data_IF_085612448444
#
_entry.id   IF_085612448444
#
_cell.length_a   1.000
_cell.length_b   1.000
_cell.length_c   1.000
_cell.angle_alpha   90.00
_cell.angle_beta   90.00
_cell.angle_gamma   90.00
#
_symmetry.space_group_name_H-M   'P 1'
#
loop_
_entity.id
_entity.type
_entity.pdbx_description
1 polymer ?
#
# COMPACT_ATOMS: atom_id res chain seq x y z
N UNK A 1 11.84 6.52 7.54
CA UNK A 1 11.33 7.40 6.84
C UNK A 1 9.99 7.75 7.38
N UNK A 2 8.99 8.65 7.90
CA UNK A 2 7.45 8.41 8.16
C UNK A 2 6.82 9.50 7.05
N UNK A 3 5.90 8.83 6.71
CA UNK A 3 4.76 9.93 5.92
C UNK A 3 3.61 10.20 6.81
N UNK A 4 3.48 11.64 7.38
CA UNK A 4 2.32 12.57 7.82
C UNK A 4 1.25 12.89 7.01
N UNK A 5 -0.17 12.84 6.98
CA UNK A 5 -1.08 12.94 6.48
C UNK A 5 -0.81 13.16 4.84
N UNK A 6 -0.31 12.39 4.64
CA UNK A 6 0.55 12.16 2.68
C UNK A 6 -0.76 11.17 1.89
N UNK A 7 -0.59 11.96 0.96
CA UNK A 7 -1.56 11.47 -0.05
C UNK A 7 -0.98 11.47 -1.65
N UNK A 8 -0.51 10.19 -2.13
CA UNK A 8 -0.16 9.65 -3.33
C UNK A 8 -0.95 9.95 -5.22
N UNK A 9 -2.49 10.27 -4.19
CA UNK A 9 -3.40 10.32 -5.60
C UNK A 9 -2.53 10.27 -6.59
N UNK A 10 -2.98 9.94 -7.78
CA UNK A 10 -2.94 9.88 -9.33
C UNK A 10 -1.05 10.31 -9.36
N UNK A 11 -0.30 9.97 -8.74
CA UNK A 11 1.23 9.53 -8.68
C UNK A 11 1.52 8.70 -9.53
N UNK A 12 2.83 8.98 -10.67
CA UNK A 12 3.34 8.25 -11.01
C UNK A 12 4.95 7.69 -10.25
N UNK A 13 5.23 6.63 -9.85
CA UNK A 13 6.48 6.07 -9.21
C UNK A 13 7.39 5.29 -10.19
N UNK A 14 8.89 6.13 -10.57
CA UNK A 14 9.75 5.08 -11.19
C UNK A 14 10.87 5.53 -10.32
N UNK A 15 11.84 4.09 -9.94
CA UNK A 15 12.84 4.09 -9.55
C UNK A 15 12.59 4.14 -7.73
N UNK A 16 11.63 4.84 -7.24
CA UNK A 16 11.69 4.44 -5.56
C UNK A 16 11.39 4.04 -4.80
N UNK A 17 12.33 4.10 -4.22
CA UNK A 17 12.70 3.08 -2.78
C UNK A 17 12.01 3.37 -1.23
N UNK A 18 10.95 2.66 -1.06
CA UNK A 18 10.02 2.74 0.10
C UNK A 18 10.57 1.50 1.25
N UNK A 19 12.16 1.50 1.54
CA UNK A 19 12.17 1.12 2.43
C UNK A 19 12.60 1.16 3.72
N UNK A 20 11.73 0.83 5.01
CA UNK A 20 11.92 1.34 5.76
C UNK A 20 10.72 2.55 6.20
N UNK A 21 9.86 2.85 5.41
CA UNK A 21 8.85 3.60 5.23
C UNK A 21 7.85 3.32 6.50
N UNK A 22 6.90 4.14 7.39
CA UNK A 22 6.02 4.15 7.90
C UNK A 22 5.05 5.04 6.64
N UNK A 23 4.41 4.21 6.28
CA UNK A 23 3.30 4.57 5.39
C UNK A 23 1.62 4.52 5.81
N UNK A 24 1.22 4.48 6.87
CA UNK A 24 0.05 4.19 8.10
C UNK A 24 -0.72 5.05 7.29
N UNK A 25 -2.26 4.99 6.67
CA UNK A 25 -3.06 5.21 6.26
C UNK A 25 -3.14 6.59 5.11
N UNK A 26 -1.93 6.01 4.17
CA UNK A 26 -1.31 6.94 3.26
C UNK A 26 -2.65 6.50 2.17
N UNK A 27 -2.85 7.47 1.74
CA UNK A 27 -3.86 7.01 0.14
C UNK A 27 -3.27 6.95 -1.23
N UNK A 28 -3.20 5.64 -1.86
CA UNK A 28 -2.55 5.64 -2.81
C UNK A 28 -3.67 5.64 -4.37
N UNK A 29 -5.06 5.71 -3.92
CA UNK A 29 -6.05 6.16 -5.22
C UNK A 29 -5.43 6.39 -6.08
N UNK A 30 -5.69 5.59 -7.56
CA UNK A 30 -5.01 5.96 -8.73
C UNK A 30 -3.65 5.93 -9.20
N UNK A 31 -2.82 5.63 -7.61
CA UNK A 31 -1.40 6.04 -7.85
C UNK A 31 -0.78 4.60 -8.93
N UNK A 32 0.18 5.01 -9.50
CA UNK A 32 1.23 3.83 -10.41
C UNK A 32 1.93 2.75 -9.95
N UNK A 33 1.90 2.09 -8.35
CA UNK A 33 2.81 1.76 -8.01
C UNK A 33 2.71 -0.21 -8.02
N UNK A 34 2.48 -0.58 -9.29
CA UNK A 34 2.62 -1.79 -9.57
C UNK A 34 4.30 -1.81 -9.93
N UNK A 35 4.67 -3.00 -9.22
CA UNK A 35 6.29 -3.38 -8.98
C UNK A 35 7.20 -2.99 -7.96
N UNK A 36 6.36 -1.89 -7.11
CA UNK A 36 7.07 -1.01 -5.67
C UNK A 36 6.64 -2.32 -4.49
N UNK A 37 7.90 -2.64 -3.86
CA UNK A 37 8.44 -3.25 -2.98
C UNK A 37 7.46 -2.88 -1.68
N UNK A 38 6.93 -3.16 -0.83
CA UNK A 38 6.47 -2.44 0.60
C UNK A 38 6.72 -3.72 1.65
N UNK A 39 7.60 -4.82 1.44
CA UNK A 39 7.40 -5.77 2.48
C UNK A 39 8.17 -5.60 3.55
N UNK A 40 9.48 -4.51 3.86
CA UNK A 40 9.81 -3.62 4.82
C UNK A 40 9.36 -2.30 5.11
N UNK A 41 8.38 -1.97 5.08
CA UNK A 41 7.35 -0.81 5.10
C UNK A 41 6.33 -1.36 5.95
N UNK A 42 5.65 -0.18 6.90
CA UNK A 42 4.55 -0.26 7.47
C UNK A 42 3.24 0.58 6.25
N UNK A 43 2.58 -0.69 5.91
CA UNK A 43 1.34 -0.16 5.44
C UNK A 43 0.11 -0.17 5.73
N UNK A 44 -0.24 -0.21 6.96
CA UNK A 44 -1.24 -0.57 7.64
C UNK A 44 -2.30 0.81 7.25
N UNK A 45 -3.51 0.39 6.97
CA UNK A 45 -4.53 1.26 6.93
C UNK A 45 -4.45 1.83 5.52
N UNK A 46 -3.86 1.78 4.51
CA UNK A 46 -3.89 2.34 3.15
C UNK A 46 -5.10 2.27 2.56
N UNK A 47 -5.41 3.70 1.72
CA UNK A 47 -6.31 4.03 1.13
C UNK A 47 -6.34 3.83 -0.35
N UNK A 48 -7.26 2.76 -0.41
CA UNK A 48 -7.19 3.21 -2.41
C UNK A 48 -8.16 1.71 -2.49
N UNK A 49 -8.35 1.49 -3.75
CA UNK A 49 -8.97 0.39 -4.30
C UNK A 49 -8.37 -0.90 -4.85
N UNK A 50 -8.70 -1.85 -5.45
CA UNK A 50 -8.55 -3.50 -5.82
C UNK A 50 -7.56 -3.39 -7.22
N UNK A 51 -7.85 -1.74 -8.25
CA UNK A 51 -7.43 -1.71 -9.24
C UNK A 51 -5.69 -1.41 -8.65
N UNK A 52 -5.24 -0.41 -7.49
CA UNK A 52 -4.77 -0.01 -7.29
C UNK A 52 -3.41 -0.79 -6.23
N UNK A 53 -4.04 -2.19 -6.08
CA UNK A 53 -2.84 -2.65 -5.42
C UNK A 53 -2.68 -3.57 -6.46
N UNK A 54 -2.63 -3.31 -7.77
CA UNK A 54 -2.26 -4.56 -8.87
C UNK A 54 -0.85 -4.32 -8.82
N UNK A 55 0.16 -5.47 -8.61
CA UNK A 55 1.34 -6.15 -8.67
C UNK A 55 1.90 -5.77 -7.43
N UNK A 56 1.60 -4.82 -6.58
CA UNK A 56 2.73 -4.70 -5.42
C UNK A 56 3.30 -5.49 -4.85
N UNK A 57 4.35 -5.95 -4.05
CA UNK A 57 5.06 -6.47 -3.76
C UNK A 57 4.87 -6.65 -1.59
N UNK A 58 4.19 -7.63 -1.31
CA UNK A 58 3.66 -7.21 -0.02
C UNK A 58 4.05 -8.65 0.57
N UNK A 59 4.14 -8.74 2.26
CA UNK A 59 4.23 -9.68 2.79
C UNK A 59 2.68 -10.67 2.88
N UNK A 60 2.82 -11.69 3.55
CA UNK A 60 1.49 -12.45 3.99
C UNK A 60 0.68 -11.41 4.65
N UNK A 61 1.37 -10.71 5.66
CA UNK A 61 0.73 -10.33 6.78
C UNK A 61 -0.27 -8.98 6.16
N UNK A 62 0.75 -8.47 5.75
CA UNK A 62 -0.20 -7.11 4.79
C UNK A 62 -0.74 -7.42 3.79
N UNK A 63 -0.82 -8.57 3.17
CA UNK A 63 -2.22 -8.93 2.09
C UNK A 63 -3.11 -9.53 2.72
N UNK A 64 -3.04 -10.00 4.22
CA UNK A 64 -3.99 -10.11 5.12
C UNK A 64 -4.88 -8.52 5.63
N UNK A 65 -3.73 -8.14 5.80
CA UNK A 65 -4.04 -5.74 5.81
C UNK A 65 -5.17 -5.48 5.33
N UNK A 66 -4.73 -5.88 3.79
CA UNK A 66 -4.91 -5.35 2.33
C UNK A 66 -6.49 -5.87 1.86
N UNK A 67 -6.67 -7.21 2.72
CA UNK A 67 -7.84 -7.84 2.21
C UNK A 67 -9.32 -7.33 2.68
N UNK A 68 -9.10 -5.98 3.23
CA UNK A 68 -10.21 -5.29 3.89
C UNK A 68 -10.62 -4.21 2.78
N UNK A 69 -9.31 -3.76 1.89
CA UNK A 69 -9.46 -2.93 1.01
C UNK A 69 -10.54 -3.86 -0.66
N UNK A 70 -10.44 -5.07 -0.13
CA UNK A 70 -11.39 -6.26 -1.16
C UNK A 70 -12.58 -6.35 -0.45
N UNK A 71 -13.03 -5.96 0.15
CA UNK A 71 -14.32 -6.36 1.27
C UNK A 71 -14.50 -7.70 1.93
N UNK A 72 -12.94 -7.97 1.89
CA UNK A 72 -13.01 -10.10 2.67
C UNK A 72 -12.69 -9.89 4.17
N UNK A 73 -14.25 -10.26 4.48
CA UNK A 73 -14.36 -10.65 5.84
C UNK A 73 -13.33 -11.89 6.12
N UNK A 74 -12.51 -11.81 7.07
CA UNK A 74 -11.67 -12.65 7.76
C UNK A 74 -12.55 -13.42 8.82
N UNK A 75 -12.83 -14.85 8.75
CA UNK A 75 -12.64 -15.57 10.75
C UNK A 75 -11.30 -15.81 10.96
N UNK A 76 -11.51 -15.92 12.02
CA UNK A 76 -10.23 -17.11 12.83
C UNK A 76 -11.36 -18.26 12.88
#
# INVERSE_FOLDING_TARGET
MTFNSVSFENSKFSKVDFTTVNMRHVDISKAMVKGIDFTSSDIEGLIGDIRDLHGIIVTPMQALSLSRILGIVIKE
#
